data_IF_360450520308
#
_entry.id   IF_360450520308
#
_cell.length_a   1.000
_cell.length_b   1.000
_cell.length_c   1.000
_cell.angle_alpha   90.00
_cell.angle_beta   90.00
_cell.angle_gamma   90.00
#
_symmetry.space_group_name_H-M   'P 1'
#
loop_
_entity.id
_entity.type
_entity.pdbx_description
1 polymer ?
#
# COMPACT_ATOMS: atom_id res chain seq x y z
N UNK A 1 -19.53 -12.67 25.48
CA UNK A 1 -18.09 -11.92 24.99
C UNK A 1 -17.69 -10.76 25.61
N UNK A 2 -16.60 -10.57 26.04
CA UNK A 2 -16.12 -9.91 27.42
C UNK A 2 -14.88 -8.86 26.44
N UNK A 3 -14.59 -7.75 27.12
CA UNK A 3 -13.39 -6.72 26.26
C UNK A 3 -12.20 -7.96 25.82
N UNK A 4 -11.85 -8.77 26.92
CA UNK A 4 -10.69 -9.63 26.37
C UNK A 4 -10.92 -10.02 24.92
N UNK A 5 -12.32 -10.90 24.85
CA UNK A 5 -12.44 -11.34 23.77
C UNK A 5 -12.39 -10.44 22.41
N UNK A 6 -12.96 -9.80 22.87
CA UNK A 6 -12.88 -8.02 21.84
C UNK A 6 -11.41 -7.86 20.95
N UNK A 7 -10.67 -7.89 22.69
CA UNK A 7 -9.43 -8.03 21.98
C UNK A 7 -8.25 -8.58 21.40
N UNK A 8 -8.77 -9.70 21.87
CA UNK A 8 -8.55 -11.14 21.08
C UNK A 8 -8.41 -11.20 19.42
N UNK A 9 -10.16 -10.68 19.21
CA UNK A 9 -10.38 -10.44 17.97
C UNK A 9 -9.83 -9.26 17.00
N UNK A 10 -9.59 -8.20 17.63
CA UNK A 10 -8.59 -7.00 17.11
C UNK A 10 -6.87 -7.33 17.23
N UNK A 11 -6.68 -8.11 17.70
CA UNK A 11 -5.15 -8.75 17.73
C UNK A 11 -4.40 -9.61 16.72
N UNK A 12 -6.10 -10.52 16.43
CA UNK A 12 -5.65 -11.66 15.00
C UNK A 12 -6.18 -10.26 13.92
N UNK A 13 -6.89 -9.75 13.83
CA UNK A 13 -7.39 -8.92 12.53
C UNK A 13 -5.96 -7.87 12.47
N UNK A 14 -5.30 -7.38 13.40
CA UNK A 14 -4.03 -6.70 12.76
C UNK A 14 -2.74 -7.73 12.50
N UNK A 15 -2.69 -8.71 13.19
CA UNK A 15 -1.55 -9.55 12.69
C UNK A 15 -2.24 -9.43 11.26
N UNK A 16 -3.31 -10.26 10.32
CA UNK A 16 -3.42 -10.76 9.25
C UNK A 16 -3.37 -8.90 8.21
N UNK A 17 -3.58 -7.93 9.21
CA UNK A 17 -3.32 -6.68 8.27
C UNK A 17 -1.90 -6.84 8.58
N UNK A 18 -1.12 -6.21 9.13
CA UNK A 18 0.03 -6.66 9.22
C UNK A 18 0.79 -7.40 7.75
N UNK A 19 0.08 -8.55 7.89
CA UNK A 19 1.07 -9.74 6.83
C UNK A 19 0.30 -9.62 5.33
N UNK A 20 -0.69 -8.75 5.45
CA UNK A 20 -1.22 -7.97 4.15
C UNK A 20 -0.27 -7.08 3.28
N UNK A 21 0.10 -6.19 4.43
CA UNK A 21 0.64 -4.74 4.45
C UNK A 21 1.90 -5.29 3.64
N UNK A 22 2.51 -6.06 4.73
CA UNK A 22 4.06 -6.79 3.70
C UNK A 22 4.14 -6.83 2.57
N UNK A 23 2.92 -7.87 2.36
CA UNK A 23 2.72 -8.62 0.71
C UNK A 23 2.70 -7.76 -0.09
N UNK A 24 1.87 -6.46 0.40
CA UNK A 24 1.64 -5.40 -0.74
C UNK A 24 2.80 -4.64 -0.81
N UNK A 25 3.59 -4.43 0.02
CA UNK A 25 4.90 -3.64 -0.13
C UNK A 25 5.68 -4.04 -0.71
N UNK A 26 6.23 -5.76 -0.45
CA UNK A 26 7.01 -6.76 -1.59
C UNK A 26 6.44 -6.45 -3.14
N UNK A 27 5.44 -6.47 -3.48
CA UNK A 27 4.61 -6.48 -4.52
C UNK A 27 4.99 -5.11 -5.35
N UNK A 28 4.58 -3.71 -3.94
CA UNK A 28 5.44 -2.53 -4.60
C UNK A 28 6.78 -2.13 -5.18
N UNK A 29 7.63 -3.03 -4.32
CA UNK A 29 9.20 -3.26 -5.10
C UNK A 29 9.00 -4.00 -6.50
N UNK A 30 8.38 -4.97 -6.86
CA UNK A 30 8.20 -5.61 -7.73
C UNK A 30 7.67 -4.77 -8.69
N UNK A 31 7.15 -4.00 -8.76
CA UNK A 31 5.80 -3.23 -9.84
C UNK A 31 7.12 -1.84 -9.69
N UNK A 32 8.20 -1.89 -8.63
CA UNK A 32 9.21 -0.15 -9.12
C UNK A 32 10.23 -0.59 -9.93
N UNK A 33 10.33 -2.09 -10.08
CA UNK A 33 11.64 -2.43 -10.52
C UNK A 33 10.74 -2.78 -12.72
N UNK A 34 9.65 -3.05 -12.66
CA UNK A 34 9.11 -3.36 -13.77
C UNK A 34 8.84 -1.83 -14.31
N UNK A 35 8.80 -0.87 -13.37
CA UNK A 35 8.29 0.61 -14.16
C UNK A 35 9.78 1.21 -14.67
N UNK A 36 10.87 0.87 -13.42
CA UNK A 36 11.85 1.55 -13.91
C UNK A 36 12.71 0.98 -15.59
N UNK A 37 12.27 -0.22 -15.60
CA UNK A 37 12.95 -1.13 -16.82
C UNK A 37 12.06 -0.67 -17.89
N UNK A 38 10.96 -0.19 -17.86
CA UNK A 38 9.90 0.38 -19.14
C UNK A 38 10.20 1.81 -18.96
N UNK A 39 10.88 2.74 -18.26
CA UNK A 39 10.73 3.86 -18.84
C UNK A 39 9.42 4.90 -17.85
N UNK A 40 8.25 4.02 -17.30
CA UNK A 40 7.26 4.46 -16.19
C UNK A 40 7.26 4.96 -15.28
N UNK A 41 6.51 6.04 -14.87
CA UNK A 41 6.71 7.42 -13.53
C UNK A 41 6.24 5.99 -12.72
N UNK A 42 6.96 6.81 -11.14
CA UNK A 42 6.45 5.96 -10.19
C UNK A 42 4.76 6.52 -9.41
N UNK A 43 4.52 7.94 -9.61
CA UNK A 43 2.92 8.40 -9.59
C UNK A 43 2.03 8.12 -11.22
N UNK A 44 0.96 7.51 -10.22
CA UNK A 44 -0.08 6.85 -11.62
C UNK A 44 -1.57 7.74 -11.09
N UNK A 45 -1.77 9.23 -10.82
CA UNK A 45 -2.76 9.67 -10.41
C UNK A 45 -4.31 9.06 -11.06
N UNK A 46 -4.30 8.27 -11.90
CA UNK A 46 -5.57 7.63 -12.66
C UNK A 46 -5.51 6.45 -12.07
N UNK A 47 -4.91 5.78 -12.06
CA UNK A 47 -4.97 4.38 -11.20
C UNK A 47 -5.07 4.60 -9.55
N UNK A 48 -4.92 5.38 -8.69
CA UNK A 48 -5.27 5.41 -7.54
C UNK A 48 -6.77 6.08 -7.79
N UNK A 49 -6.85 7.25 -8.13
CA UNK A 49 -8.34 7.58 -8.38
C UNK A 49 -9.34 6.15 -8.88
N UNK A 50 -9.02 5.11 -9.77
CA UNK A 50 -10.08 4.20 -10.10
C UNK A 50 -10.01 3.54 -9.27
N UNK A 51 -9.23 2.67 -8.13
CA UNK A 51 -8.69 1.83 -6.96
C UNK A 51 -9.53 2.67 -6.29
N UNK A 52 -9.70 3.88 -5.55
CA UNK A 52 -9.96 4.37 -4.56
C UNK A 52 -11.48 4.60 -5.04
N UNK A 53 -12.14 4.46 -5.89
CA UNK A 53 -13.74 4.62 -6.12
C UNK A 53 -13.86 3.02 -6.13
N UNK A 54 -13.49 1.91 -7.09
CA UNK A 54 -13.74 0.65 -6.25
C UNK A 54 -13.74 -0.10 -5.15
N UNK A 55 -12.65 0.21 -4.67
CA UNK A 55 -12.52 0.01 -3.29
C UNK A 55 -13.50 0.79 -1.96
N UNK A 56 -13.58 2.02 -2.49
CA UNK A 56 -14.64 2.35 -1.45
C UNK A 56 -16.08 2.18 -1.15
N UNK A 57 -16.23 2.16 -2.91
CA UNK A 57 -17.83 1.33 -2.92
C UNK A 57 -18.09 0.10 -2.36
N UNK A 58 -17.25 -0.92 -2.52
CA UNK A 58 -17.27 -1.88 -1.17
C UNK A 58 -17.77 -1.82 0.20
N UNK A 59 -17.52 -0.77 0.59
CA UNK A 59 -17.92 -0.61 2.02
C UNK A 59 -19.11 0.02 1.96
N UNK A 60 -19.62 -0.05 3.69
CA UNK A 60 -20.64 0.78 3.74
C UNK A 60 -20.23 2.39 4.10
N UNK A 61 -21.58 3.19 4.18
CA UNK A 61 -20.96 4.51 3.30
C UNK A 61 -20.59 5.00 5.09
N UNK A 62 -20.69 4.82 5.93
CA UNK A 62 -20.62 4.88 7.23
C UNK A 62 -18.50 5.06 7.39
N UNK A 63 -18.33 4.28 6.94
CA UNK A 63 -16.38 3.75 7.08
C UNK A 63 -15.91 4.40 5.40
N UNK A 64 -16.83 4.91 4.67
CA UNK A 64 -16.00 5.43 3.55
C UNK A 64 -15.28 6.92 3.74
N UNK A 65 -15.07 7.06 4.57
CA UNK A 65 -14.46 8.44 4.73
C UNK A 65 -13.17 8.03 5.69
N UNK A 66 -13.18 7.07 6.63
CA UNK A 66 -11.63 6.57 7.06
C UNK A 66 -10.85 5.70 6.67
N UNK A 67 -11.65 5.16 5.53
CA UNK A 67 -11.36 3.91 4.54
C UNK A 67 -10.36 4.71 3.82
N UNK A 68 -11.27 6.26 3.19
CA UNK A 68 -10.32 6.91 2.24
C UNK A 68 -9.16 7.06 2.96
N UNK A 69 -9.17 7.75 4.34
CA UNK A 69 -7.84 8.37 4.61
C UNK A 69 -6.87 6.96 4.57
N UNK A 70 -7.26 5.83 4.70
CA UNK A 70 -6.17 4.71 5.41
C UNK A 70 -5.43 4.50 3.37
N UNK A 71 -6.59 4.95 2.46
CA UNK A 71 -5.96 4.54 1.26
C UNK A 71 -4.84 5.50 0.67
N UNK A 72 -5.40 6.56 1.17
CA UNK A 72 -4.40 7.88 0.94
C UNK A 72 -2.89 7.89 1.27
N UNK A 73 -3.16 7.13 2.59
CA UNK A 73 -1.63 6.78 3.41
C UNK A 73 -1.32 5.70 2.64
N UNK A 74 -2.22 4.45 2.38
CA UNK A 74 -1.45 2.91 1.90
C UNK A 74 -0.79 4.08 0.27
N UNK A 75 -1.27 4.57 -0.53
CA UNK A 75 -1.02 5.21 -1.61
C UNK A 75 0.41 6.10 -1.19
N UNK A 76 0.48 7.29 -0.29
CA UNK A 76 1.51 7.96 0.08
C UNK A 76 2.80 7.00 0.14
N UNK A 77 3.00 5.52 1.22
CA UNK A 77 3.28 4.94 1.75
C UNK A 77 4.05 4.16 0.39
N UNK A 78 3.36 3.75 -0.41
CA UNK A 78 3.92 3.19 -1.78
C UNK A 78 4.19 3.66 -2.61
N UNK A 79 4.01 5.39 -2.80
CA UNK A 79 5.15 6.22 -3.91
C UNK A 79 6.69 6.02 -2.92
N UNK A 80 6.75 6.36 -1.81
CA UNK A 80 7.50 6.60 -1.20
C UNK A 80 8.64 5.56 -0.99
N UNK A 81 8.07 4.24 -1.08
CA UNK A 81 8.75 3.02 -1.20
C UNK A 81 9.24 2.61 -2.31
N UNK A 82 8.47 3.31 -3.47
CA UNK A 82 9.03 2.44 -4.80
C UNK A 82 10.06 3.63 -5.12
N UNK A 83 10.18 4.79 -4.74
CA UNK A 83 11.09 6.35 -4.93
C UNK A 83 12.60 5.37 -4.40
N UNK A 84 12.26 5.08 -2.96
CA UNK A 84 13.26 4.78 -2.20
C UNK A 84 13.95 3.55 -2.81
N UNK A 85 13.34 2.12 -3.12
CA UNK A 85 13.95 1.14 -4.14
C UNK A 85 14.44 1.30 -4.88
N UNK A 86 13.88 2.40 -6.07
CA UNK A 86 14.72 2.33 -7.40
C UNK A 86 16.38 3.35 -7.02
N UNK A 87 16.27 4.25 -6.05
CA UNK A 87 17.22 5.21 -5.90
C UNK A 87 18.40 3.62 -5.13
N UNK A 88 18.05 3.12 -4.21
CA UNK A 88 18.94 1.93 -3.76
C UNK A 88 19.64 1.43 -4.94
N UNK A 89 18.22 0.57 -5.86
CA UNK A 89 18.82 0.21 -7.14
C UNK A 89 19.96 1.06 -7.75
N UNK A 90 19.47 2.33 -7.86
CA UNK A 90 20.39 3.32 -8.80
C UNK A 90 21.90 3.62 -8.23
N UNK A 91 21.97 3.35 -6.53
CA UNK A 91 23.04 3.78 -5.91
C UNK A 91 23.98 2.71 -5.89
N UNK A 92 22.95 1.38 -5.79
CA UNK A 92 24.25 0.03 -6.25
C UNK A 92 24.84 0.07 -7.26
N UNK A 93 24.26 -0.01 -8.54
CA UNK A 93 24.89 0.49 -10.13
C UNK A 93 25.36 1.05 -10.07
N UNK A 94 26.19 2.32 -9.08
CA UNK A 94 26.58 3.51 -9.40
C UNK A 94 28.37 3.29 -8.50
N UNK A 95 27.78 2.12 -7.90
CA UNK A 95 28.60 1.79 -7.00
C UNK A 95 29.77 0.89 -7.75
N UNK A 96 29.06 0.26 -8.60
CA UNK A 96 30.05 -0.98 -9.44
C UNK A 96 30.01 -0.75 -10.37
#
# INVERSE_FOLDING_TARGET
MDLADFRNQIDEIDQELMALFRRRMETVEQIAAYKEQHGLPVYDPQREEEKRTALLAQLPPALRDDAGALLTCLFTLSKAHQSRHVAQCGATVRLT
#
